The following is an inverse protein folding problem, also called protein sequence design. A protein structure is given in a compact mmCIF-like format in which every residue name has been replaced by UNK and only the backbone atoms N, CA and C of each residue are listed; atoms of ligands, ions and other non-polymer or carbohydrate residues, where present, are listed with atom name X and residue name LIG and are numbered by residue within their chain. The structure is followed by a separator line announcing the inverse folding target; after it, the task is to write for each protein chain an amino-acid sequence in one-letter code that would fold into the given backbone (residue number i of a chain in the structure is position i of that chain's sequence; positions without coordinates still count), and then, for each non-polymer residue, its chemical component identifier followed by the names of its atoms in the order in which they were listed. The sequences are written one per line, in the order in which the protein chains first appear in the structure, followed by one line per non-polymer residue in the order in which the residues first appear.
data_IF_278525566187
#
_entry.id   IF_278525566187
#
_cell.length_a   1.000
_cell.length_b   1.000
_cell.length_c   1.000
_cell.angle_alpha   90.00
_cell.angle_beta   90.00
_cell.angle_gamma   90.00
#
_symmetry.space_group_name_H-M   'P 1'
#
loop_
_entity.id
_entity.type
_entity.pdbx_description
1 polymer ?
#
# COMPACT_ATOMS: atom_id res chain seq x y z
N UNK A 1 -4.20 28.70 -15.53
CA UNK A 1 -4.02 29.46 -14.27
C UNK A 1 -2.07 30.07 -13.63
N UNK A 2 -1.29 30.55 -14.04
CA UNK A 2 -0.27 30.99 -13.39
C UNK A 2 0.21 30.95 -12.53
N UNK A 3 0.59 30.23 -11.18
CA UNK A 3 0.89 30.44 -9.84
C UNK A 3 2.32 31.44 -10.26
N UNK A 4 3.06 32.49 -9.75
CA UNK A 4 4.12 33.16 -9.81
C UNK A 4 5.20 32.25 -9.35
N UNK A 5 6.06 31.70 -10.11
CA UNK A 5 6.82 30.84 -9.94
C UNK A 5 7.18 29.32 -10.63
N UNK A 6 5.46 29.22 -11.12
CA UNK A 6 5.70 27.82 -11.96
C UNK A 6 6.11 28.38 -13.63
N UNK A 7 6.34 27.54 -14.04
CA UNK A 7 6.84 27.59 -15.76
C UNK A 7 5.44 28.51 -16.32
N UNK A 8 5.94 29.25 -17.51
CA UNK A 8 5.06 29.84 -18.18
C UNK A 8 3.73 29.18 -18.88
N UNK A 9 2.96 29.31 -18.79
CA UNK A 9 1.52 28.60 -19.45
C UNK A 9 0.95 29.58 -20.19
N UNK A 10 0.64 28.77 -21.79
CA UNK A 10 0.22 29.27 -22.96
C UNK A 10 -0.44 29.06 -23.79
N UNK A 11 -2.05 29.25 -23.78
CA UNK A 11 -3.02 28.15 -24.12
C UNK A 11 -4.05 27.07 -24.08
N UNK A 12 -3.74 26.99 -22.14
CA UNK A 12 -4.21 26.17 -22.02
C UNK A 12 -5.78 26.72 -21.38
N UNK A 13 -6.78 26.15 -21.68
CA UNK A 13 -8.16 26.79 -21.24
C UNK A 13 -8.79 25.84 -20.68
N UNK A 14 -9.56 26.11 -19.21
CA UNK A 14 -9.87 24.90 -18.53
C UNK A 14 -11.61 25.09 -17.89
N UNK A 15 -12.21 24.26 -17.89
CA UNK A 15 -13.61 24.90 -17.72
C UNK A 15 -13.98 24.21 -16.42
N UNK A 16 -14.78 24.58 -15.48
CA UNK A 16 -15.23 23.94 -14.31
C UNK A 16 -16.48 24.48 -13.90
N UNK A 17 -17.39 23.47 -13.33
CA UNK A 17 -18.81 23.94 -12.65
C UNK A 17 -18.61 24.08 -10.96
N UNK A 18 -19.64 24.84 -11.08
CA UNK A 18 -20.04 25.42 -9.20
C UNK A 18 -20.05 24.31 -8.68
N UNK A 19 -19.46 23.95 -7.64
CA UNK A 19 -19.75 22.42 -6.38
C UNK A 19 -20.88 22.77 -6.42
N UNK A 20 -21.60 23.24 -5.47
CA UNK A 20 -23.29 23.64 -5.33
C UNK A 20 -24.49 22.96 -6.34
N UNK A 21 -23.62 23.08 -7.78
CA UNK A 21 -24.83 22.39 -8.80
C UNK A 21 -23.91 20.81 -9.23
N UNK A 22 -23.13 20.04 -8.63
CA UNK A 22 -22.82 18.68 -8.81
C UNK A 22 -23.23 17.72 -7.48
N UNK A 23 -23.66 16.54 -8.20
CA UNK A 23 -23.94 15.29 -6.90
C UNK A 23 -22.14 15.18 -6.82
N UNK A 24 -21.89 15.45 -5.21
CA UNK A 24 -20.67 15.26 -4.63
C UNK A 24 -20.28 13.45 -4.81
N UNK A 25 -21.49 12.48 -4.74
CA UNK A 25 -21.34 11.14 -4.47
C UNK A 25 -21.46 10.05 -5.61
N UNK A 26 -22.13 10.83 -6.57
CA UNK A 26 -22.55 10.43 -7.78
C UNK A 26 -22.02 9.24 -8.52
N UNK A 27 -22.09 8.02 -8.37
CA UNK A 27 -21.50 7.06 -9.52
C UNK A 27 -20.13 7.06 -8.64
N UNK A 28 -20.30 7.12 -7.43
CA UNK A 28 -18.72 6.89 -6.33
C UNK A 28 -18.95 5.01 -6.12
N UNK A 29 -19.89 4.79 -5.88
CA UNK A 29 -19.53 2.86 -5.88
C UNK A 29 -19.46 2.81 -6.55
N UNK A 30 -19.71 2.71 -8.00
CA UNK A 30 -19.48 2.00 -9.23
C UNK A 30 -17.65 2.25 -9.65
N UNK A 31 -17.55 3.46 -9.49
CA UNK A 31 -16.12 3.93 -9.71
C UNK A 31 -15.05 3.77 -9.16
N UNK A 32 -15.27 3.59 -8.01
CA UNK A 32 -14.54 3.05 -6.83
C UNK A 32 -14.02 1.51 -6.85
N UNK A 33 -15.11 1.05 -7.23
CA UNK A 33 -14.94 -1.06 -6.70
C UNK A 33 -13.71 -1.05 -7.98
N UNK A 34 -14.04 -0.59 -9.09
CA UNK A 34 -13.02 -0.89 -10.28
C UNK A 34 -12.37 0.20 -10.06
N UNK A 35 -11.73 1.06 -9.90
CA UNK A 35 -10.57 1.91 -9.99
C UNK A 35 -10.09 1.75 -8.69
N UNK A 36 -10.08 1.44 -8.22
CA UNK A 36 -9.81 1.02 -6.37
C UNK A 36 -8.83 -0.41 -6.91
N UNK A 37 -9.66 -1.36 -7.32
CA UNK A 37 -8.70 -2.54 -8.11
C UNK A 37 -7.63 -2.33 -8.93
N UNK A 38 -8.18 -1.95 -9.83
CA UNK A 38 -6.75 -1.28 -11.22
C UNK A 38 -5.82 -0.48 -10.43
N UNK A 39 -5.80 0.36 -9.51
CA UNK A 39 -5.03 0.25 -8.56
C UNK A 39 -3.85 0.06 -7.82
N UNK A 40 -4.99 -1.06 -6.84
CA UNK A 40 -4.26 -1.81 -6.31
C UNK A 40 -3.49 -2.98 -7.01
N UNK A 41 -3.94 -3.58 -7.71
CA UNK A 41 -3.02 -4.73 -8.89
C UNK A 41 -1.31 -4.18 -9.06
N UNK A 42 -1.57 -3.21 -9.34
CA UNK A 42 -0.27 -2.42 -10.06
C UNK A 42 0.49 -2.81 -8.86
N UNK A 43 0.00 -2.68 -7.41
CA UNK A 43 1.06 -2.24 -6.42
C UNK A 43 1.11 -3.42 -5.55
N UNK A 44 0.55 -4.10 -5.87
CA UNK A 44 0.32 -5.56 -4.34
C UNK A 44 1.20 -6.62 -4.51
N UNK A 45 1.92 -6.66 -5.36
CA UNK A 45 3.38 -7.38 -5.75
C UNK A 45 4.23 -6.78 -4.48
N UNK A 46 4.60 -5.32 -4.48
CA UNK A 46 5.53 -4.44 -4.25
C UNK A 46 4.78 -4.14 -2.51
N UNK A 47 4.14 -4.37 -1.82
CA UNK A 47 3.42 -4.90 -0.96
C UNK A 47 3.48 -5.88 -0.40
N UNK A 48 2.78 -7.05 -0.85
CA UNK A 48 2.43 -8.28 -0.37
C UNK A 48 3.82 -8.91 -0.30
N UNK A 49 5.06 -9.12 -1.41
CA UNK A 49 6.36 -9.68 -1.44
C UNK A 49 7.32 -9.41 -0.07
N UNK A 50 7.44 -8.61 0.27
CA UNK A 50 8.11 -7.99 1.09
C UNK A 50 7.47 -8.09 2.51
N UNK A 51 6.19 -7.89 2.69
CA UNK A 51 5.43 -8.72 3.96
C UNK A 51 5.27 -10.04 4.41
N UNK A 52 5.16 -10.92 2.75
CA UNK A 52 5.19 -12.31 3.40
C UNK A 52 6.26 -12.44 3.90
N UNK A 53 7.77 -12.26 3.45
CA UNK A 53 9.31 -12.44 3.80
C UNK A 53 9.19 -12.00 5.12
N UNK A 54 8.74 -10.58 5.56
CA UNK A 54 9.18 -10.20 6.87
C UNK A 54 8.40 -11.04 8.09
N UNK A 55 6.81 -11.74 7.51
CA UNK A 55 5.83 -12.41 8.53
C UNK A 55 6.37 -13.98 9.06
N UNK A 56 7.55 -14.65 7.79
CA UNK A 56 7.45 -15.93 7.73
C UNK A 56 9.39 -16.11 8.22
N UNK A 57 10.01 -14.62 8.42
CA UNK A 57 10.77 -14.51 8.88
C UNK A 57 11.35 -14.65 10.24
N UNK A 58 9.63 -13.78 10.79
CA UNK A 58 9.35 -13.83 11.98
C UNK A 58 9.12 -14.93 12.69
N UNK A 59 8.07 -15.63 12.31
CA UNK A 59 7.67 -17.33 12.56
C UNK A 59 9.00 -18.12 12.63
N UNK A 60 9.63 -18.13 11.76
CA UNK A 60 10.70 -18.98 11.79
C UNK A 60 11.74 -18.65 13.10
N UNK A 61 12.21 -16.99 13.19
CA UNK A 61 12.69 -16.81 14.40
C UNK A 61 11.95 -17.05 15.42
N UNK A 62 10.55 -16.68 15.87
CA UNK A 62 10.29 -17.37 17.10
C UNK A 62 10.03 -18.43 17.32
N UNK A 63 9.80 -19.28 16.31
CA UNK A 63 10.26 -21.32 16.83
C UNK A 63 11.71 -21.66 16.95
N UNK A 64 12.26 -20.53 15.92
CA UNK A 64 13.64 -21.52 16.50
C UNK A 64 14.11 -20.70 18.13
N UNK A 65 13.92 -19.54 18.32
CA UNK A 65 14.27 -19.04 20.01
C UNK A 65 13.57 -20.01 21.05
N UNK A 66 12.21 -20.15 20.56
CA UNK A 66 11.41 -21.63 21.71
C UNK A 66 12.23 -22.46 21.98
N UNK A 67 12.65 -23.10 20.61
CA UNK A 67 13.36 -24.29 20.44
C UNK A 67 14.80 -24.12 21.20
N UNK A 68 15.39 -23.68 21.29
CA UNK A 68 17.04 -23.36 21.49
C UNK A 68 16.46 -23.40 23.27
N UNK A 69 15.51 -22.58 23.97
CA UNK A 69 15.49 -21.78 25.06
C UNK A 69 14.94 -23.46 25.46
N UNK A 70 14.39 -24.47 24.97
CA UNK A 70 13.66 -25.87 25.48
C UNK A 70 14.59 -27.25 25.79
N UNK A 71 14.12 -27.39 26.69
CA UNK A 71 15.31 -28.62 27.13
C UNK A 71 15.88 -29.22 26.45
N UNK A 72 15.23 -29.66 25.35
CA UNK A 72 16.03 -30.84 24.24
C UNK A 72 16.94 -29.72 23.36
N UNK A 73 16.36 -28.31 23.22
CA UNK A 73 17.21 -27.48 22.30
C UNK A 73 18.87 -27.22 23.32
N UNK A 74 18.37 -27.07 24.65
CA UNK A 74 19.96 -26.94 25.39
C UNK A 74 20.37 -28.03 25.27
N UNK A 75 19.61 -29.42 25.12
CA UNK A 75 20.23 -30.83 25.03
C UNK A 75 21.50 -30.76 23.73
N UNK A 76 21.16 -30.53 22.96
CA UNK A 76 21.65 -30.64 21.50
C UNK A 76 22.82 -29.50 21.18
N UNK A 77 22.53 -28.29 21.59
CA UNK A 77 23.13 -27.54 21.59
C UNK A 77 24.41 -27.34 22.55
N UNK A 78 24.21 -28.07 23.56
CA UNK A 78 25.24 -27.71 24.85
C UNK A 78 26.66 -28.30 24.69
N UNK A 79 27.24 -27.82 22.94
CA UNK A 79 28.70 -28.43 23.75
C UNK A 79 29.51 -27.14 23.33
#
# INVERSE_FOLDING_TARGET
MCFPGSAPQKGIVTYSISPNRQNPLAGTASAAVFNTFRRTRGQILYVVVPLLVAYETMQWAIERNEYLNSKEGRAEYAE
#
